data_IF_123004225857
#
_entry.id   IF_123004225857
#
_cell.length_a   1.000
_cell.length_b   1.000
_cell.length_c   1.000
_cell.angle_alpha   90.00
_cell.angle_beta   90.00
_cell.angle_gamma   90.00
#
_symmetry.space_group_name_H-M   'P 1'
#
loop_
_entity.id
_entity.type
_entity.pdbx_description
1 polymer ?
#
# COMPACT_ATOMS: atom_id res chain seq x y z
N UNK A 1 -1.77 11.58 -51.61
CA UNK A 1 -1.05 12.28 -51.17
C UNK A 1 -2.27 11.55 -49.73
N UNK A 2 -3.28 12.26 -49.81
CA UNK A 2 -4.76 12.39 -48.59
C UNK A 2 -4.66 10.80 -48.04
N UNK A 3 -4.59 9.69 -48.90
CA UNK A 3 -4.43 8.43 -48.48
C UNK A 3 -3.71 8.09 -47.22
N UNK A 4 -2.66 8.70 -47.59
CA UNK A 4 -1.39 8.14 -46.32
C UNK A 4 -1.39 9.08 -44.99
N UNK A 5 -1.93 10.69 -45.47
CA UNK A 5 -2.56 11.00 -44.42
C UNK A 5 -3.60 10.56 -43.42
N UNK A 6 -4.73 9.77 -43.81
CA UNK A 6 -5.39 9.00 -43.39
C UNK A 6 -5.53 7.96 -42.74
N UNK A 7 -4.13 6.62 -43.40
CA UNK A 7 -3.85 6.10 -42.61
C UNK A 7 -3.33 6.17 -41.29
N UNK A 8 -2.31 7.45 -41.23
CA UNK A 8 -1.61 7.97 -40.03
C UNK A 8 -2.50 8.58 -39.55
N UNK A 9 -3.60 9.33 -39.61
CA UNK A 9 -4.42 9.06 -38.14
C UNK A 9 -5.15 8.52 -37.60
N UNK A 10 -5.38 7.28 -38.85
CA UNK A 10 -6.20 5.93 -38.31
C UNK A 10 -5.25 5.32 -37.06
N UNK A 11 -4.43 5.39 -37.60
CA UNK A 11 -3.04 4.73 -36.47
C UNK A 11 -2.85 5.31 -35.60
N UNK A 12 -3.13 6.40 -35.04
CA UNK A 12 -3.14 7.50 -33.92
C UNK A 12 -4.29 6.97 -33.08
N UNK A 13 -5.34 7.39 -33.60
CA UNK A 13 -6.43 6.91 -33.04
C UNK A 13 -6.42 5.58 -32.61
N UNK A 14 -6.48 4.39 -33.30
CA UNK A 14 -6.88 3.00 -32.91
C UNK A 14 -5.58 2.72 -31.64
N UNK A 15 -4.19 3.68 -31.24
CA UNK A 15 -3.31 3.36 -30.71
C UNK A 15 -3.64 4.17 -29.06
N UNK A 16 -4.52 5.72 -28.93
CA UNK A 16 -4.85 6.15 -27.95
C UNK A 16 -6.01 5.18 -27.39
N UNK A 17 -6.94 4.34 -28.19
CA UNK A 17 -8.20 3.51 -28.10
C UNK A 17 -7.60 2.26 -26.97
N UNK A 18 -6.26 1.76 -27.88
CA UNK A 18 -5.63 0.74 -26.77
C UNK A 18 -5.31 1.16 -25.51
N UNK A 19 -4.83 2.59 -25.53
CA UNK A 19 -4.10 2.83 -24.02
C UNK A 19 -5.24 3.38 -23.36
N UNK A 20 -6.23 3.86 -23.79
CA UNK A 20 -7.26 3.90 -22.68
C UNK A 20 -7.88 2.77 -22.18
N UNK A 21 -8.06 2.36 -22.96
CA UNK A 21 -8.62 0.34 -22.91
C UNK A 21 -8.14 -0.05 -21.99
N UNK A 22 -6.87 0.52 -21.52
CA UNK A 22 -6.45 -0.46 -20.12
C UNK A 22 -6.64 0.16 -18.88
N UNK A 23 -7.75 0.32 -18.53
CA UNK A 23 -8.29 1.29 -17.42
C UNK A 23 -8.30 0.45 -16.30
N UNK A 24 -8.58 -0.79 -16.42
CA UNK A 24 -8.40 -2.33 -15.47
C UNK A 24 -7.67 -3.00 -15.12
N UNK A 25 -6.55 -2.06 -15.08
CA UNK A 25 -5.33 -3.07 -14.45
C UNK A 25 -5.29 -2.82 -13.21
N UNK A 26 -5.88 -3.58 -12.37
CA UNK A 26 -5.39 -3.54 -10.97
C UNK A 26 -3.94 -4.33 -10.38
N UNK A 27 -2.98 -3.42 -11.09
CA UNK A 27 -1.59 -3.69 -10.51
C UNK A 27 -1.44 -4.63 -9.33
N UNK A 28 -1.77 -4.13 -8.12
CA UNK A 28 -1.92 -4.82 -7.11
C UNK A 28 -3.73 -5.31 -6.59
N UNK A 29 -4.25 -6.48 -6.74
CA UNK A 29 -5.30 -7.12 -6.49
C UNK A 29 -5.09 -8.39 -5.26
N UNK A 30 -4.92 -7.93 -4.10
CA UNK A 30 -4.49 -8.57 -3.05
C UNK A 30 -5.77 -10.45 -2.65
N UNK A 31 -6.73 -9.95 -3.58
CA UNK A 31 -7.76 -10.54 -3.28
C UNK A 31 -8.01 -11.04 -1.50
N UNK A 32 -7.91 -9.82 -0.66
CA UNK A 32 -7.81 -10.07 0.61
C UNK A 32 -6.60 -11.01 1.13
N UNK A 33 -5.47 -11.15 0.98
CA UNK A 33 -4.21 -11.94 1.40
C UNK A 33 -4.02 -11.21 2.56
N UNK A 34 -3.92 -9.70 2.12
CA UNK A 34 -3.05 -8.86 3.45
C UNK A 34 -4.16 -8.92 4.73
N UNK A 35 -5.28 -8.93 4.82
CA UNK A 35 -6.78 -8.89 5.18
C UNK A 35 -6.50 -10.35 6.30
N UNK A 36 -6.22 -11.50 5.75
CA UNK A 36 -5.97 -12.91 6.13
C UNK A 36 -5.18 -12.83 6.68
N UNK A 37 -3.77 -12.64 6.23
CA UNK A 37 -2.76 -12.28 7.16
C UNK A 37 -2.97 -11.31 8.15
N UNK A 38 -3.56 -10.65 8.69
CA UNK A 38 -4.03 -9.36 9.10
C UNK A 38 -4.68 -9.59 10.20
N UNK A 39 -5.75 -10.65 10.61
CA UNK A 39 -6.96 -10.56 11.16
C UNK A 39 -6.25 -10.73 12.67
N UNK A 40 -4.92 -11.99 12.70
CA UNK A 40 -5.08 -12.29 14.19
C UNK A 40 -3.69 -11.65 14.62
N UNK A 41 -3.20 -10.67 13.95
CA UNK A 41 -2.12 -10.12 14.68
C UNK A 41 -1.90 -9.33 16.08
N UNK A 42 -1.70 -10.28 17.22
CA UNK A 42 -1.58 -9.46 17.86
C UNK A 42 -0.41 -8.62 18.28
N UNK A 43 -0.63 -7.02 18.30
CA UNK A 43 0.66 -6.32 18.33
C UNK A 43 0.73 -5.77 19.90
N UNK A 44 1.90 -5.89 20.70
CA UNK A 44 1.59 -5.70 21.63
C UNK A 44 1.10 -6.24 23.35
N UNK A 45 0.40 -7.37 22.77
CA UNK A 45 -0.62 -7.99 23.50
C UNK A 45 1.03 -8.79 24.44
N UNK A 46 0.72 -8.80 25.74
CA UNK A 46 1.65 -9.25 26.60
C UNK A 46 1.71 -11.11 26.85
N UNK A 47 0.40 -10.75 26.96
CA UNK A 47 -0.67 -12.64 27.56
C UNK A 47 -0.09 -12.58 29.29
N UNK A 48 -0.52 -11.59 29.51
CA UNK A 48 -0.15 -11.00 30.79
C UNK A 48 1.49 -10.69 31.63
N UNK A 49 2.13 -11.68 30.88
CA UNK A 49 3.46 -11.58 30.80
C UNK A 49 4.18 -10.58 31.00
N UNK A 50 3.72 -9.10 30.87
CA UNK A 50 4.13 -7.75 31.49
C UNK A 50 3.33 -7.40 32.13
N UNK A 51 4.15 -7.48 33.75
CA UNK A 51 3.45 -6.73 35.21
C UNK A 51 2.73 -5.29 34.99
N UNK A 52 1.81 -5.21 35.95
CA UNK A 52 1.38 -4.15 35.63
C UNK A 52 2.33 -2.94 36.41
N UNK A 53 3.34 -2.87 36.05
CA UNK A 53 4.57 -2.29 36.50
C UNK A 53 4.83 -0.87 35.91
N UNK A 54 5.37 0.02 36.57
CA UNK A 54 5.84 1.34 35.69
C UNK A 54 6.90 1.52 35.25
N UNK A 55 7.45 0.43 33.79
CA UNK A 55 8.43 0.15 33.05
C UNK A 55 8.29 1.41 32.48
N UNK A 56 9.76 2.06 32.97
CA UNK A 56 9.63 3.31 31.83
C UNK A 56 9.87 2.97 30.13
N UNK A 57 8.93 3.25 29.19
CA UNK A 57 9.18 2.60 27.96
C UNK A 57 10.31 3.63 26.91
N UNK A 58 10.72 4.44 27.61
CA UNK A 58 11.74 6.08 27.30
C UNK A 58 12.68 6.23 28.55
N UNK A 59 13.61 6.24 28.82
CA UNK A 59 14.56 6.91 29.20
C UNK A 59 15.69 7.90 29.09
N UNK A 60 15.60 8.95 28.95
CA UNK A 60 16.70 9.56 27.78
C UNK A 60 18.04 9.48 28.81
N UNK A 61 19.16 10.12 28.47
CA UNK A 61 20.49 10.13 28.70
C UNK A 61 21.08 10.65 30.29
N UNK A 62 19.66 11.54 30.52
CA UNK A 62 19.78 12.18 31.74
C UNK A 62 19.29 11.07 32.92
N UNK A 63 18.50 10.32 32.76
CA UNK A 63 17.78 9.09 33.83
C UNK A 63 16.64 9.30 33.49
N UNK A 64 15.91 10.50 32.89
CA UNK A 64 14.70 10.78 33.11
C UNK A 64 13.38 10.00 32.23
N UNK A 65 11.99 10.23 32.70
CA UNK A 65 11.48 9.28 31.98
C UNK A 65 10.68 10.12 31.18
N UNK A 66 10.72 10.29 29.83
CA UNK A 66 10.01 11.47 28.82
C UNK A 66 8.91 10.85 28.33
N UNK A 67 8.31 9.53 28.49
CA UNK A 67 6.85 9.29 28.12
C UNK A 67 6.42 8.65 29.19
N UNK A 68 5.33 9.12 29.82
CA UNK A 68 4.31 8.78 30.92
C UNK A 68 3.16 7.50 30.62
#
# INVERSE_FOLDING_TARGET
>A
MAYLLTKKTALIIVSLIVLAGCKDRVIWEDNGAIEKTTENREIWDTNGKVGNDDRPIWVNKDGEKVIK
#
